data_IF_847413666358
#
_entry.id   IF_847413666358
#
_cell.length_a   1.000
_cell.length_b   1.000
_cell.length_c   1.000
_cell.angle_alpha   90.00
_cell.angle_beta   90.00
_cell.angle_gamma   90.00
#
_symmetry.space_group_name_H-M   'P 1'
#
loop_
_entity.id
_entity.type
_entity.pdbx_description
1 polymer ?
#
# COMPACT_ATOMS: atom_id res chain seq x y z
N UNK A 1 52.92 10.77 24.02
CA UNK A 1 52.97 9.67 22.75
C UNK A 1 51.54 8.35 22.68
N UNK A 2 51.71 7.76 24.29
CA UNK A 2 51.57 6.57 24.17
C UNK A 2 49.86 6.64 25.13
N UNK A 3 49.08 8.25 25.40
CA UNK A 3 47.96 8.16 26.15
C UNK A 3 47.20 8.04 24.72
N UNK A 4 47.48 9.42 23.74
CA UNK A 4 46.56 9.31 22.78
C UNK A 4 46.04 8.26 21.72
N UNK A 5 47.14 7.54 21.95
CA UNK A 5 47.20 5.92 20.99
C UNK A 5 45.96 5.69 21.64
N UNK A 6 45.78 5.15 23.49
CA UNK A 6 44.81 4.97 24.05
C UNK A 6 42.98 4.95 23.90
N UNK A 7 43.26 6.50 23.87
CA UNK A 7 42.30 7.58 23.23
C UNK A 7 41.29 7.38 22.20
N UNK A 8 42.33 7.06 21.42
CA UNK A 8 41.18 6.81 20.02
C UNK A 8 41.16 5.21 19.93
N UNK A 9 41.59 4.16 20.40
CA UNK A 9 41.27 2.96 21.23
C UNK A 9 40.05 3.01 21.62
N UNK A 10 40.07 3.74 22.66
CA UNK A 10 38.56 4.14 23.50
C UNK A 10 37.08 4.36 22.58
N UNK A 11 37.45 5.76 21.36
CA UNK A 11 36.64 6.19 21.08
C UNK A 11 35.89 5.18 19.65
N UNK A 12 36.94 4.18 19.45
CA UNK A 12 36.28 3.40 18.41
C UNK A 12 35.70 2.23 18.71
N UNK A 13 35.89 1.79 20.39
CA UNK A 13 34.86 0.99 20.87
C UNK A 13 33.57 1.28 21.00
N UNK A 14 33.05 2.44 21.38
CA UNK A 14 32.00 2.63 21.41
C UNK A 14 31.27 3.12 19.79
N UNK A 15 31.78 2.48 18.78
CA UNK A 15 30.45 2.33 17.60
C UNK A 15 30.08 0.82 17.89
N UNK A 16 30.09 0.22 18.07
CA UNK A 16 28.96 -1.06 18.28
C UNK A 16 27.36 -0.83 19.00
N UNK A 17 27.17 0.40 18.66
CA UNK A 17 25.59 0.15 19.39
C UNK A 17 24.38 -0.44 18.04
N UNK A 18 23.85 -1.23 19.06
CA UNK A 18 22.70 -2.13 17.82
C UNK A 18 22.20 -1.59 16.56
N UNK A 19 22.59 -1.63 15.63
CA UNK A 19 22.09 -1.83 14.47
C UNK A 19 20.74 -2.63 14.10
N UNK A 20 19.77 -2.47 14.75
CA UNK A 20 18.39 -2.38 14.36
C UNK A 20 17.90 -2.56 12.98
N UNK A 21 18.49 -3.18 11.82
CA UNK A 21 18.23 -2.73 10.80
C UNK A 21 16.86 -4.03 10.60
N UNK A 22 15.95 -3.28 10.83
CA UNK A 22 14.57 -3.70 10.40
C UNK A 22 14.60 -3.52 8.98
N UNK A 23 14.31 -4.31 7.95
CA UNK A 23 14.04 -3.77 6.40
C UNK A 23 12.79 -2.71 5.92
N UNK A 24 13.05 -1.62 5.94
CA UNK A 24 12.17 -0.54 6.04
C UNK A 24 10.68 -1.38 4.85
N UNK A 25 9.67 -1.17 5.63
CA UNK A 25 8.20 -1.25 4.90
C UNK A 25 7.55 -0.14 3.67
N UNK A 26 7.64 0.64 4.50
CA UNK A 26 6.63 1.77 3.73
C UNK A 26 8.01 3.37 4.41
N UNK A 27 7.85 4.36 3.78
CA UNK A 27 8.35 5.30 4.59
C UNK A 27 8.38 5.72 5.81
N UNK A 28 9.76 5.78 6.46
CA UNK A 28 9.76 6.11 8.14
C UNK A 28 9.11 7.45 8.63
N UNK A 29 8.52 7.57 9.79
CA UNK A 29 7.88 8.92 10.16
C UNK A 29 8.72 9.92 10.39
N UNK A 30 8.75 11.48 9.73
CA UNK A 30 9.78 12.18 9.31
C UNK A 30 10.45 12.39 11.11
N UNK A 31 9.56 12.51 11.81
CA UNK A 31 9.94 13.01 13.18
C UNK A 31 11.15 11.73 13.93
N UNK A 32 11.08 10.75 13.40
CA UNK A 32 11.99 9.96 13.56
C UNK A 32 13.69 9.81 12.94
N UNK A 33 13.52 10.70 11.65
CA UNK A 33 14.36 10.47 10.82
C UNK A 33 16.46 11.15 11.22
N UNK A 34 16.07 11.59 12.36
CA UNK A 34 17.39 12.22 12.97
C UNK A 34 18.27 12.92 11.58
N UNK A 35 19.61 12.15 11.67
CA UNK A 35 20.50 13.03 11.10
C UNK A 35 20.40 13.20 9.19
N UNK A 36 19.63 11.70 8.67
CA UNK A 36 18.72 11.76 7.58
C UNK A 36 18.22 12.93 7.07
N UNK A 37 17.69 13.50 7.55
CA UNK A 37 16.50 14.47 7.63
C UNK A 37 17.15 15.91 6.89
N UNK A 38 18.73 16.28 6.99
CA UNK A 38 19.34 17.04 6.45
C UNK A 38 19.56 16.65 4.88
N UNK A 39 19.33 15.43 4.60
CA UNK A 39 19.57 14.65 3.16
C UNK A 39 18.60 14.82 2.50
N UNK A 40 17.12 15.30 2.72
CA UNK A 40 16.13 15.04 2.20
C UNK A 40 15.21 16.81 1.64
N UNK A 41 14.35 16.69 0.95
CA UNK A 41 14.29 18.44 0.65
C UNK A 41 12.56 18.07 0.89
N UNK A 42 11.95 18.97 1.24
CA UNK A 42 10.53 18.82 1.51
C UNK A 42 9.49 18.19 0.43
N UNK A 43 10.12 18.38 -0.18
CA UNK A 43 8.87 17.06 -1.59
C UNK A 43 9.05 15.79 -0.67
N UNK A 44 10.75 15.41 -0.27
CA UNK A 44 10.32 14.29 -0.38
C UNK A 44 10.01 13.77 1.10
N UNK A 45 9.45 14.64 2.15
CA UNK A 45 8.78 14.18 3.17
C UNK A 45 7.44 14.70 2.64
N UNK A 46 7.09 15.27 1.62
CA UNK A 46 5.49 15.11 1.42
C UNK A 46 5.42 13.81 1.24
N UNK A 47 6.06 13.08 -0.26
CA UNK A 47 6.48 11.89 -0.37
C UNK A 47 5.53 10.60 0.14
N UNK A 48 6.79 11.11 1.43
CA UNK A 48 6.97 9.91 2.10
C UNK A 48 5.71 10.12 3.74
N UNK A 49 5.36 11.34 3.46
CA UNK A 49 3.64 11.03 3.96
C UNK A 49 2.67 10.72 3.59
N UNK A 50 2.67 11.52 2.29
CA UNK A 50 1.57 10.08 1.38
C UNK A 50 1.38 8.91 1.19
N UNK A 51 2.93 8.23 0.80
CA UNK A 51 3.15 6.95 0.91
C UNK A 51 2.33 6.07 2.54
N UNK A 52 2.76 6.93 3.33
CA UNK A 52 2.86 6.15 4.87
C UNK A 52 0.87 6.05 5.00
N UNK A 53 0.22 7.43 4.99
CA UNK A 53 -0.75 7.94 4.53
C UNK A 53 -1.56 6.27 4.01
N UNK A 54 -1.76 6.36 2.91
CA UNK A 54 -2.11 5.20 1.82
C UNK A 54 -2.12 4.05 2.65
N UNK A 55 -0.52 3.92 3.06
CA UNK A 55 -0.66 2.32 3.71
C UNK A 55 -1.30 1.74 5.01
N UNK A 56 -1.55 3.07 5.75
CA UNK A 56 -2.29 3.29 6.93
C UNK A 56 -3.69 2.96 6.29
N UNK A 57 -4.13 3.53 5.26
CA UNK A 57 -5.81 3.59 5.04
C UNK A 57 -5.60 1.79 4.63
N UNK A 58 -5.31 1.31 3.67
CA UNK A 58 -5.04 0.24 3.37
C UNK A 58 -4.66 -0.75 4.12
N UNK A 59 -4.09 -0.67 4.98
CA UNK A 59 -4.18 -1.52 6.59
C UNK A 59 -5.59 -1.27 7.42
N UNK A 60 -6.49 -0.74 7.47
CA UNK A 60 -7.46 0.01 7.70
C UNK A 60 -8.49 -1.26 6.84
N UNK A 61 -8.60 -0.98 5.38
CA UNK A 61 -9.33 -1.37 4.94
C UNK A 61 -9.21 -3.21 4.84
N UNK A 62 -8.19 -3.77 5.08
CA UNK A 62 -7.82 -5.06 5.31
C UNK A 62 -8.40 -5.37 6.79
N UNK A 63 -8.19 -4.85 7.96
CA UNK A 63 -8.64 -4.71 8.97
C UNK A 63 -10.45 -4.65 9.19
N UNK A 64 -11.46 -4.11 8.48
CA UNK A 64 -12.23 -4.53 8.21
C UNK A 64 -13.02 -5.26 7.44
N UNK A 65 -12.23 -5.73 6.15
CA UNK A 65 -12.90 -6.65 5.17
C UNK A 65 -12.44 -7.58 5.82
N UNK A 66 -11.75 -8.21 6.69
CA UNK A 66 -11.62 -9.34 7.28
C UNK A 66 -12.89 -9.30 8.15
N UNK A 67 -13.00 -8.17 9.01
CA UNK A 67 -13.89 -8.13 10.19
C UNK A 67 -15.35 -8.34 9.27
N UNK A 68 -15.63 -8.20 8.28
CA UNK A 68 -17.07 -8.47 7.88
C UNK A 68 -16.83 -9.78 6.78
N UNK A 69 -16.06 -10.18 6.38
CA UNK A 69 -15.54 -11.71 5.82
C UNK A 69 -14.66 -12.49 6.95
N UNK A 70 -15.09 -12.86 7.87
CA UNK A 70 -14.09 -13.72 9.16
C UNK A 70 -14.22 -14.95 8.68
N UNK A 71 -15.12 -15.58 7.78
CA UNK A 71 -14.97 -17.09 7.68
C UNK A 71 -14.32 -17.31 6.34
N UNK A 72 -13.86 -17.01 5.48
CA UNK A 72 -12.67 -16.83 4.10
C UNK A 72 -11.43 -16.62 4.58
N UNK A 73 -10.91 -16.18 6.59
CA UNK A 73 -9.30 -15.87 6.37
C UNK A 73 -8.92 -17.01 6.38
N UNK A 74 -7.62 -16.99 5.83
CA UNK A 74 -6.99 -18.47 5.61
C UNK A 74 -6.17 -18.68 7.19
N UNK A 75 -5.64 -17.48 7.96
CA UNK A 75 -5.11 -18.21 9.42
C UNK A 75 -5.92 -17.95 10.60
N UNK A 76 -7.55 -18.00 10.33
CA UNK A 76 -8.64 -17.56 11.42
C UNK A 76 -8.48 -18.08 12.63
N UNK A 77 -7.94 -19.57 12.62
CA UNK A 77 -7.60 -20.77 13.57
C UNK A 77 -6.27 -20.29 14.47
N UNK A 78 -4.92 -19.70 13.98
CA UNK A 78 -3.93 -19.56 14.45
C UNK A 78 -3.55 -18.03 15.01
N UNK A 79 -4.43 -17.00 14.86
CA UNK A 79 -4.32 -15.56 15.06
C UNK A 79 -5.43 -15.05 14.74
N UNK A 80 -5.86 -13.82 16.23
CA UNK A 80 -6.83 -12.88 15.96
C UNK A 80 -6.54 -12.07 14.41
N UNK A 81 -8.02 -11.20 14.20
CA UNK A 81 -7.64 -10.09 12.53
C UNK A 81 -6.73 -8.93 13.09
N UNK A 82 -6.49 -8.92 13.89
CA UNK A 82 -5.46 -7.86 14.65
C UNK A 82 -4.05 -7.57 14.43
N UNK A 83 -3.32 -9.06 14.72
CA UNK A 83 -2.04 -9.45 14.68
C UNK A 83 -2.28 -10.50 13.24
N UNK A 84 -3.06 -10.60 12.59
CA UNK A 84 -3.01 -11.20 11.29
C UNK A 84 -2.79 -9.88 10.13
N UNK A 85 -3.43 -8.74 10.78
CA UNK A 85 -2.99 -7.57 9.60
C UNK A 85 -1.39 -6.99 9.96
N UNK A 86 -1.37 -6.80 11.24
CA UNK A 86 -0.03 -5.64 11.62
C UNK A 86 1.00 -6.60 11.08
N UNK A 87 1.04 -7.97 11.59
CA UNK A 87 1.93 -9.05 10.60
C UNK A 87 2.14 -8.89 9.32
N UNK A 88 0.82 -8.92 8.23
CA UNK A 88 1.17 -8.51 7.04
C UNK A 88 1.88 -6.88 6.66
N UNK A 89 1.26 -6.15 6.99
CA UNK A 89 1.83 -4.83 7.28
C UNK A 89 3.23 -4.44 7.85
N UNK A 90 3.61 -5.63 8.91
CA UNK A 90 5.02 -5.90 9.37
C UNK A 90 6.02 -5.75 8.48
N UNK A 91 5.41 -7.45 7.29
CA UNK A 91 6.49 -7.48 6.10
C UNK A 91 6.81 -6.50 5.28
N UNK A 92 8.13 -6.80 4.48
CA UNK A 92 8.42 -5.94 3.44
C UNK A 92 7.76 -5.72 2.40
N UNK A 93 7.36 -5.00 1.50
CA UNK A 93 6.30 -4.93 0.22
C UNK A 93 6.50 -5.90 -0.49
N UNK A 94 8.28 -6.32 -0.69
CA UNK A 94 8.54 -7.41 -1.34
C UNK A 94 8.50 -8.82 -0.81
N UNK A 95 7.65 -8.99 0.33
CA UNK A 95 7.48 -9.93 0.88
C UNK A 95 7.12 -11.32 0.08
N UNK A 96 6.98 -11.94 -0.52
CA UNK A 96 6.13 -12.88 -1.41
C UNK A 96 5.35 -13.81 -0.85
N UNK A 97 4.42 -14.02 -1.44
CA UNK A 97 3.44 -15.10 -1.65
C UNK A 97 3.99 -16.03 -3.03
N UNK A 98 4.65 -17.43 -2.82
CA UNK A 98 5.03 -18.00 -4.08
C UNK A 98 3.72 -18.20 -5.41
N UNK A 99 2.60 -18.40 -4.70
CA UNK A 99 1.88 -18.31 -5.81
C UNK A 99 1.26 -16.93 -7.11
N UNK A 100 1.81 -15.99 -6.39
CA UNK A 100 1.29 -14.73 -6.87
C UNK A 100 2.75 -14.06 -7.11
N UNK A 101 3.90 -14.38 -7.10
CA UNK A 101 4.94 -14.33 -7.36
C UNK A 101 5.19 -13.11 -9.33
N UNK A 102 5.00 -14.38 -9.77
CA UNK A 102 4.86 -13.65 -11.30
C UNK A 102 3.86 -13.24 -11.76
N UNK A 103 2.69 -12.61 -10.77
CA UNK A 103 1.33 -11.88 -11.51
C UNK A 103 1.84 -10.28 -11.30
N UNK A 104 1.69 -10.21 -12.22
CA UNK A 104 1.04 -8.23 -11.98
C UNK A 104 0.17 -8.04 -11.10
N UNK A 105 0.72 -6.92 -10.31
CA UNK A 105 -0.17 -6.52 -9.08
C UNK A 105 -2.09 -6.71 -9.29
N UNK A 106 -2.26 -5.86 -10.69
CA UNK A 106 -3.93 -5.76 -10.98
C UNK A 106 -4.57 -6.78 -11.05
N UNK A 107 -4.01 -8.09 -11.66
CA UNK A 107 -4.04 -9.66 -12.03
C UNK A 107 -4.24 -10.23 -10.69
N UNK A 108 -3.57 -9.84 -9.79
CA UNK A 108 -3.60 -10.20 -8.23
C UNK A 108 -5.01 -9.92 -7.82
N UNK A 109 -5.30 -8.54 -8.09
CA UNK A 109 -6.71 -7.89 -7.44
C UNK A 109 -7.79 -8.33 -8.27
N UNK A 110 -7.36 -9.21 -9.35
CA UNK A 110 -8.78 -9.95 -10.48
C UNK A 110 -9.12 -10.95 -9.97
N UNK A 111 -8.23 -12.11 -9.44
CA UNK A 111 -8.17 -13.12 -8.98
C UNK A 111 -8.36 -13.22 -7.82
N UNK A 112 -8.48 -12.14 -6.92
CA UNK A 112 -9.52 -11.79 -5.76
C UNK A 112 -10.77 -11.92 -5.43
N UNK A 113 -11.27 -11.48 -6.84
CA UNK A 113 -12.43 -11.01 -7.19
C UNK A 113 -12.95 -11.79 -8.81
N UNK A 114 -12.56 -12.86 -8.63
CA UNK A 114 -12.79 -14.24 -10.22
C UNK A 114 -13.58 -15.37 -9.17
N UNK A 115 -14.61 -15.37 -9.77
CA UNK A 115 -15.29 -16.65 -9.47
C UNK A 115 -15.11 -18.19 -9.12
N UNK A 116 -13.82 -18.01 -9.78
CA UNK A 116 -12.86 -19.03 -10.43
C UNK A 116 -11.89 -19.79 -9.20
N UNK A 117 -12.15 -18.75 -8.62
CA UNK A 117 -10.20 -18.07 -7.39
C UNK A 117 -11.16 -19.41 -6.48
N UNK A 118 -10.70 -20.47 -6.32
CA UNK A 118 -9.85 -21.70 -5.38
C UNK A 118 -9.71 -20.97 -4.20
N UNK A 119 -8.90 -19.79 -3.72
CA UNK A 119 -8.29 -19.73 -2.48
C UNK A 119 -9.68 -19.29 -1.46
N UNK A 120 -9.81 -19.99 -0.23
CA UNK A 120 -10.85 -19.61 1.03
C UNK A 120 -10.93 -17.83 1.05
N UNK A 121 -9.75 -17.89 0.81
CA UNK A 121 -9.09 -16.30 1.85
C UNK A 121 -9.04 -15.02 0.36
N UNK A 122 -10.11 -14.36 0.25
CA UNK A 122 -9.98 -13.36 -0.77
C UNK A 122 -9.66 -11.87 -0.57
N UNK A 123 -9.31 -11.61 0.53
CA UNK A 123 -9.45 -10.40 1.29
C UNK A 123 -7.24 -10.16 1.06
N UNK A 124 -7.02 -11.28 1.36
CA UNK A 124 -5.63 -11.67 0.79
C UNK A 124 -4.82 -11.02 -0.63
N UNK A 125 -5.46 -12.01 -1.61
CA UNK A 125 -4.95 -11.27 -2.72
C UNK A 125 -5.46 -10.11 -2.97
N UNK A 126 -6.82 -9.16 -2.87
CA UNK A 126 -7.40 -7.72 -3.13
C UNK A 126 -6.32 -7.19 -2.35
N UNK A 127 -5.87 -7.45 -1.07
CA UNK A 127 -4.94 -6.22 -0.15
C UNK A 127 -3.56 -6.45 -0.76
N UNK A 128 -3.13 -7.60 -1.15
CA UNK A 128 -1.67 -7.63 -1.52
C UNK A 128 -1.72 -6.95 -2.98
N UNK A 129 -2.25 -7.49 -3.69
CA UNK A 129 -2.23 -6.38 -5.29
C UNK A 129 -2.53 -5.51 -5.19
N UNK A 130 -3.21 -4.63 -4.33
CA UNK A 130 -3.92 -3.09 -4.11
C UNK A 130 -2.19 -2.39 -3.54
N UNK A 131 -1.32 -3.17 -2.70
CA UNK A 131 -0.36 -3.06 -1.51
C UNK A 131 0.83 -3.12 -3.13
N UNK A 132 1.00 -4.14 -3.64
CA UNK A 132 2.06 -3.92 -4.70
C UNK A 132 1.76 -3.27 -5.94
N UNK A 133 0.32 -2.70 -6.32
CA UNK A 133 -0.18 -1.69 -7.26
C UNK A 133 1.16 -0.44 -6.74
N UNK A 134 0.32 0.30 -5.45
CA UNK A 134 0.46 1.24 -4.92
C UNK A 134 1.85 1.38 -4.76
N UNK A 135 2.70 0.32 -3.93
CA UNK A 135 4.05 0.56 -3.88
C UNK A 135 4.70 0.83 -5.19
N UNK A 136 4.51 -0.03 -6.63
CA UNK A 136 5.07 0.15 -7.37
C UNK A 136 4.92 1.44 -7.99
N UNK A 137 3.65 2.54 -7.67
CA UNK A 137 3.73 3.95 -8.10
C UNK A 137 4.62 4.75 -7.90
N UNK A 138 5.33 4.55 -6.72
CA UNK A 138 6.16 5.26 -6.09
C UNK A 138 7.55 4.26 -6.33
N UNK A 139 7.68 3.44 -7.55
CA UNK A 139 8.62 2.65 -7.88
C UNK A 139 9.43 1.71 -6.86
N UNK A 140 8.53 1.45 -5.87
CA UNK A 140 8.95 0.25 -4.84
C UNK A 140 10.37 0.77 -4.20
N UNK A 141 10.14 2.19 -4.02
CA UNK A 141 10.75 3.50 -3.18
C UNK A 141 9.98 3.22 -1.52
N UNK A 142 11.26 3.13 -0.18
CA UNK A 142 10.39 2.93 1.35
C UNK A 142 11.19 4.65 1.35
N UNK A 143 12.60 5.09 0.74
CA UNK A 143 13.42 5.76 1.19
C UNK A 143 13.50 6.89 0.10
N UNK A 144 13.22 8.12 0.44
CA UNK A 144 13.26 9.19 -0.61
C UNK A 144 14.46 10.14 -0.67
N UNK A 145 15.35 9.93 -1.66
CA UNK A 145 16.40 11.25 -1.02
C UNK A 145 16.88 12.08 -2.60
N UNK A 146 17.55 12.66 -2.67
CA UNK A 146 17.81 14.15 -3.70
C UNK A 146 17.92 13.86 -5.15
N UNK A 147 18.22 11.82 -5.45
CA UNK A 147 18.07 11.64 -6.87
C UNK A 147 16.53 10.96 -6.76
N UNK A 148 15.96 10.22 -5.60
CA UNK A 148 14.50 9.76 -5.97
C UNK A 148 13.60 10.57 -6.93
N UNK A 149 13.05 10.03 -8.24
CA UNK A 149 12.01 10.84 -8.67
C UNK A 149 11.12 9.63 -8.71
N UNK A 150 9.57 9.94 -8.72
CA UNK A 150 8.64 9.86 -8.92
C UNK A 150 7.95 10.20 -10.15
N UNK A 151 7.40 9.16 -11.10
CA UNK A 151 6.05 9.31 -12.09
C UNK A 151 4.88 9.83 -11.52
N UNK A 152 5.04 11.04 -11.49
CA UNK A 152 3.12 11.51 -11.78
C UNK A 152 2.51 11.05 -12.43
N UNK A 153 2.47 10.33 -13.73
CA UNK A 153 1.14 9.28 -14.06
C UNK A 153 0.71 7.95 -13.34
N UNK A 154 2.27 7.22 -12.84
CA UNK A 154 2.09 6.18 -11.88
C UNK A 154 0.69 6.56 -10.39
N UNK A 155 1.70 7.72 -10.06
CA UNK A 155 0.18 8.10 -9.38
C UNK A 155 -1.27 8.17 -9.30
N UNK A 156 -1.04 8.87 -10.57
CA UNK A 156 -2.46 8.98 -10.80
C UNK A 156 -3.49 7.58 -11.47
N UNK A 157 -2.36 7.29 -12.06
CA UNK A 157 -3.26 5.79 -12.33
C UNK A 157 -3.12 4.99 -11.51
N UNK A 158 -2.56 4.74 -10.28
CA UNK A 158 -2.91 4.12 -9.07
C UNK A 158 -4.15 4.43 -8.48
N UNK A 159 -4.52 5.85 -8.55
CA UNK A 159 -5.69 6.79 -8.10
C UNK A 159 -6.85 5.55 -8.93
N UNK A 160 -6.35 5.91 -10.33
CA UNK A 160 -7.81 5.52 -11.31
C UNK A 160 -7.72 3.96 -10.72
N UNK A 161 -7.14 2.90 -10.33
CA UNK A 161 -7.28 1.69 -10.36
C UNK A 161 -7.83 1.08 -8.34
N UNK A 162 -7.70 2.15 -7.89
CA UNK A 162 -7.90 2.14 -6.61
C UNK A 162 -9.47 2.30 -6.80
N UNK A 163 -10.15 3.11 -7.94
CA UNK A 163 -11.39 3.70 -7.70
C UNK A 163 -12.17 2.19 -8.78
N UNK A 164 -11.46 1.70 -9.79
CA UNK A 164 -11.62 0.19 -10.38
C UNK A 164 -11.70 -1.01 -9.22
N UNK A 165 -10.84 -0.87 -8.32
CA UNK A 165 -10.74 -1.84 -7.28
C UNK A 165 -12.12 -1.98 -6.60
N UNK A 166 -12.39 -0.37 -5.75
CA UNK A 166 -13.39 -0.02 -4.90
C UNK A 166 -14.82 -0.75 -6.22
N UNK A 167 -14.91 -0.48 -7.48
CA UNK A 167 -16.19 -0.86 -7.93
C UNK A 167 -16.36 -2.11 -8.13
N UNK A 168 -14.95 -3.24 -8.76
CA UNK A 168 -15.07 -4.70 -8.64
C UNK A 168 -15.75 -5.12 -7.01
N UNK A 169 -15.08 -4.46 -6.37
CA UNK A 169 -15.60 -4.93 -5.20
C UNK A 169 -16.74 -5.10 -4.48
N UNK A 170 -17.40 -3.69 -5.29
CA UNK A 170 -19.18 -3.67 -5.22
C UNK A 170 -20.00 -4.36 -5.86
N UNK A 171 -19.62 -4.87 -7.48
CA UNK A 171 -19.99 -5.52 -7.82
C UNK A 171 -19.94 -6.74 -8.54
N UNK A 172 -18.44 -7.33 -7.98
CA UNK A 172 -18.46 -8.76 -8.55
C UNK A 172 -19.13 -10.02 -7.96
N UNK A 173 -19.96 -10.83 -8.19
CA UNK A 173 -21.10 -11.77 -7.85
C UNK A 173 -20.49 -13.04 -8.39
N UNK A 174 -20.53 -13.91 -7.16
CA UNK A 174 -21.06 -15.61 -8.05
C UNK A 174 -21.65 -15.91 -8.85
N UNK A 175 -22.38 -17.02 -9.75
CA UNK A 175 -22.98 -17.58 -10.82
C UNK A 175 -24.52 -17.46 -10.14
N UNK A 176 -24.57 -17.03 -8.40
CA UNK A 176 -26.22 -17.10 -7.75
C UNK A 176 -26.15 -15.86 -7.21
N UNK A 177 -25.68 -14.83 -8.15
CA UNK A 177 -25.56 -13.45 -7.92
C UNK A 177 -25.38 -12.79 -6.54
N UNK A 178 -24.36 -13.44 -5.07
CA UNK A 178 -23.71 -13.07 -4.72
C UNK A 178 -22.63 -12.69 -4.31
N UNK A 179 -22.48 -11.42 -3.62
CA UNK A 179 -21.24 -10.87 -4.19
C UNK A 179 -19.85 -11.88 -3.37
N UNK A 180 -18.72 -11.67 -4.08
CA UNK A 180 -17.67 -11.97 -3.98
C UNK A 180 -16.65 -12.21 -2.65
N UNK A 181 -16.75 -10.86 -2.32
CA UNK A 181 -16.39 -10.41 -1.02
C UNK A 181 -17.35 -9.54 -0.79
N UNK A 182 -18.03 -9.04 0.89
CA UNK A 182 -18.68 -8.32 1.40
C UNK A 182 -17.84 -7.19 1.55
N UNK A 183 -18.37 -5.44 1.25
CA UNK A 183 -17.43 -4.92 1.40
C UNK A 183 -19.12 -3.52 2.53
N UNK A 184 -19.18 -2.85 1.77
CA UNK A 184 -20.50 -1.73 1.89
C UNK A 184 -21.70 -2.45 2.19
N UNK A 185 -22.87 -1.93 2.43
CA UNK A 185 -24.19 -2.50 3.36
C UNK A 185 -24.90 -3.19 1.97
N UNK A 186 -25.88 -4.15 2.77
CA UNK A 186 -26.40 -4.83 1.42
C UNK A 186 -27.44 -3.92 1.66
N UNK A 187 -28.93 -4.28 0.31
CA UNK A 187 -29.96 -4.00 0.27
C UNK A 187 -30.64 -3.74 1.58
N UNK A 188 -30.28 -4.50 2.60
CA UNK A 188 -31.22 -4.54 3.85
C UNK A 188 -30.58 -4.40 5.23
N UNK A 189 -29.71 -3.41 4.75
CA UNK A 189 -28.68 -2.83 5.78
C UNK A 189 -28.51 -1.49 6.50
N UNK A 190 -28.68 -1.19 7.09
CA UNK A 190 -28.08 0.29 7.12
C UNK A 190 -27.26 0.88 6.53
N UNK A 191 -27.33 2.13 6.02
CA UNK A 191 -26.38 2.42 4.91
C UNK A 191 -24.90 2.55 5.67
N UNK A 192 -24.05 1.85 5.35
CA UNK A 192 -22.46 2.25 5.76
C UNK A 192 -21.45 2.60 4.60
N UNK A 193 -21.13 3.54 4.80
CA UNK A 193 -19.85 4.04 3.61
C UNK A 193 -18.62 4.37 3.99
N UNK A 194 -18.68 3.11 5.34
CA UNK A 194 -17.10 3.66 5.56
C UNK A 194 -16.45 2.75 4.82
N UNK A 195 -16.40 1.74 3.84
CA UNK A 195 -15.28 1.51 2.83
C UNK A 195 -14.89 2.16 1.90
N UNK A 196 -16.00 2.95 1.22
CA UNK A 196 -16.44 3.86 0.22
C UNK A 196 -15.02 5.12 0.63
N UNK A 197 -15.75 5.48 2.21
CA UNK A 197 -14.64 6.52 2.35
C UNK A 197 -13.17 6.57 2.64
N UNK A 198 -12.91 5.14 3.00
CA UNK A 198 -11.43 4.25 3.20
C UNK A 198 -10.82 4.69 1.33
N UNK A 199 -11.82 4.32 0.85
CA UNK A 199 -11.57 4.22 -0.89
C UNK A 199 -11.05 5.79 -1.25
N UNK A 200 -12.02 6.76 -0.78
CA UNK A 200 -11.78 8.27 -1.37
C UNK A 200 -10.56 8.68 -0.79
N UNK A 201 -10.14 8.48 0.78
CA UNK A 201 -9.06 8.96 1.35
C UNK A 201 -7.57 8.24 0.38
N UNK A 202 -7.53 6.94 0.08
CA UNK A 202 -6.38 6.69 -0.61
C UNK A 202 -6.55 7.37 -2.08
N UNK A 203 -7.58 7.38 -2.92
CA UNK A 203 -7.61 7.93 -3.91
C UNK A 203 -6.90 9.02 -3.87
N UNK A 204 -7.93 10.12 -2.84
CA UNK A 204 -7.38 11.72 -2.77
C UNK A 204 -6.04 11.85 -2.47
N UNK A 205 -5.16 10.90 -1.99
CA UNK A 205 -4.09 10.87 -0.94
C UNK A 205 -3.51 10.92 -3.01
N UNK A 206 -3.01 9.48 -3.51
CA UNK A 206 -2.71 9.33 -4.84
C UNK A 206 -2.87 10.59 -5.72
N UNK A 207 -4.00 11.13 -6.13
CA UNK A 207 -3.99 11.70 -6.98
C UNK A 207 -3.51 13.42 -6.62
N UNK A 208 -3.41 13.96 -5.12
CA UNK A 208 -2.86 15.37 -4.70
C UNK A 208 -1.27 14.68 -4.87
N UNK A 209 -1.09 13.57 -4.35
CA UNK A 209 0.73 13.55 -4.69
C UNK A 209 1.12 13.77 -5.96
N UNK A 210 0.13 12.87 -7.28
CA UNK A 210 0.14 13.04 -8.63
C UNK A 210 0.57 14.70 -8.82
N UNK A 211 -0.17 15.71 -9.10
CA UNK A 211 -0.61 16.81 -8.75
C UNK A 211 0.63 17.44 -8.60
N UNK A 212 1.58 17.42 -7.13
CA UNK A 212 2.10 18.22 -6.94
C UNK A 212 3.38 17.76 -7.21
N UNK A 213 3.51 16.48 -7.21
CA UNK A 213 4.95 16.03 -8.19
C UNK A 213 5.01 16.30 -9.89
N UNK A 214 3.83 16.46 -10.35
CA UNK A 214 3.51 16.77 -11.90
C UNK A 214 4.08 18.86 -11.78
N UNK A 215 3.25 19.61 -11.07
CA UNK A 215 4.31 21.07 -10.68
C UNK A 215 5.38 21.29 -10.40
N UNK A 216 5.84 19.69 -9.58
CA UNK A 216 7.58 19.90 -9.34
C UNK A 216 8.23 19.60 -10.44
N UNK A 217 7.85 18.85 -11.40
CA UNK A 217 8.78 18.42 -12.80
C UNK A 217 8.47 18.94 -13.84
N UNK A 218 7.40 20.22 -14.13
CA UNK A 218 6.98 20.67 -15.02
C UNK A 218 6.58 19.71 -16.06
N UNK A 219 5.80 18.74 -15.69
CA UNK A 219 5.21 17.70 -16.57
C UNK A 219 3.41 17.65 -16.30
N UNK A 220 2.69 17.06 -16.97
CA UNK A 220 1.12 17.24 -18.00
C UNK A 220 0.84 15.54 -17.18
N UNK A 221 -0.05 15.58 -16.70
CA UNK A 221 -0.72 14.29 -16.11
C UNK A 221 -2.06 14.19 -17.32
N UNK A 222 -1.85 12.83 -18.23
CA UNK A 222 -2.62 12.35 -19.21
C UNK A 222 -3.85 11.91 -18.16
N UNK A 223 -4.81 12.87 -18.36
CA UNK A 223 -6.17 12.65 -17.34
C UNK A 223 -6.78 11.43 -18.19
N UNK A 224 -7.47 9.74 -17.71
CA UNK A 224 -8.65 8.89 -18.22
C UNK A 224 -9.65 9.21 -17.31
N UNK A 225 -10.43 9.33 -18.13
CA UNK A 225 -11.80 8.99 -17.48
C UNK A 225 -12.39 7.45 -17.66
N UNK A 226 -12.14 7.35 -17.04
CA UNK A 226 -12.59 5.61 -16.37
C UNK A 226 -14.18 5.44 -16.73
N UNK A 227 -14.66 4.73 -17.68
CA UNK A 227 -16.15 4.20 -18.15
C UNK A 227 -16.61 3.12 -17.47
N UNK A 228 -17.38 2.91 -17.10
CA UNK A 228 -17.82 1.75 -16.58
C UNK A 228 -17.94 0.45 -17.69
N UNK A 229 -17.89 0.91 -18.96
CA UNK A 229 -17.65 -0.20 -19.86
C UNK A 229 -16.13 -0.62 -19.90
N UNK A 230 -15.35 0.14 -19.47
CA UNK A 230 -13.89 -0.05 -19.57
C UNK A 230 -13.11 -0.37 -18.68
N UNK A 231 -13.36 -0.56 -17.48
CA UNK A 231 -12.82 -0.96 -16.55
C UNK A 231 -11.67 -2.17 -16.00
N UNK A 232 -10.82 -1.74 -16.79
CA UNK A 232 -9.51 -2.18 -17.11
C UNK A 232 -8.05 -1.62 -16.34
N UNK A 233 -7.65 -2.43 -15.18
CA UNK A 233 -6.19 -1.42 -14.88
C UNK A 233 -5.54 -0.62 -15.58
N UNK A 234 -5.33 0.54 -15.53
CA UNK A 234 -4.28 1.40 -16.26
C UNK A 234 -2.94 0.73 -15.60
N UNK A 235 -1.74 1.14 -16.77
CA UNK A 235 -0.29 0.80 -16.49
C UNK A 235 -0.12 1.20 -15.16
N UNK A 236 1.03 0.58 -14.05
CA UNK A 236 2.03 1.22 -13.55
C UNK A 236 3.38 1.27 -13.73
#
# INVERSE_FOLDING_TARGET
MKLYKLVIFILCLNLTACTGTGQKVVASDPDNAGISRLAKSDIHEVIELHQRAVMQDLKSLMFKLYKRNPAGRHDKNKRDIKTSVDLFFSHHHHHYFPHWQHLDATDIIRIALDETYQGSDRVLPFIFGMRKMMMASYDNHTEFFYFTSIDQQKLYNSARNIEIAAWMLAEKRDINGKLLLLSDSLTDEYRNLSYQRIFGEMIATQDNLAEIIARKNGRLIKTVMVRAASMMFLPI
#
